data_IF_646456989617
#
_entry.id   IF_646456989617
#
_cell.length_a   1.000
_cell.length_b   1.000
_cell.length_c   1.000
_cell.angle_alpha   90.00
_cell.angle_beta   90.00
_cell.angle_gamma   90.00
#
_symmetry.space_group_name_H-M   'P 1'
#
loop_
_entity.id
_entity.type
_entity.pdbx_description
1 polymer ?
#
# COMPACT_ATOMS: atom_id res chain seq x y z
N UNK A 1 -40.86 39.54 46.36
CA UNK A 1 -40.24 40.00 44.75
C UNK A 1 -39.08 38.74 44.84
N UNK A 2 -39.06 37.63 44.30
CA UNK A 2 -38.18 36.54 44.02
C UNK A 2 -37.34 36.71 42.96
N UNK A 3 -36.24 36.70 43.25
CA UNK A 3 -35.04 36.98 42.21
C UNK A 3 -34.80 35.78 41.66
N UNK A 4 -35.01 34.88 40.36
CA UNK A 4 -34.53 33.47 40.25
C UNK A 4 -33.44 33.59 39.79
N UNK A 5 -32.31 32.55 40.22
CA UNK A 5 -30.94 31.93 40.10
C UNK A 5 -31.11 31.25 39.07
N UNK A 6 -31.20 30.99 37.42
CA UNK A 6 -31.11 30.36 37.03
C UNK A 6 -29.23 30.14 36.93
N UNK A 7 -29.11 28.76 36.63
CA UNK A 7 -27.68 28.37 36.12
C UNK A 7 -27.23 28.44 34.70
N UNK A 8 -25.99 29.04 34.43
CA UNK A 8 -25.23 29.10 33.10
C UNK A 8 -25.14 27.66 32.91
N UNK A 9 -25.74 26.95 32.23
CA UNK A 9 -25.40 25.49 31.66
C UNK A 9 -24.44 25.91 30.71
N UNK A 10 -22.81 26.35 31.02
CA UNK A 10 -21.88 25.94 30.16
C UNK A 10 -21.61 24.58 29.42
N UNK A 11 -22.13 24.90 28.43
CA UNK A 11 -21.49 24.06 26.90
C UNK A 11 -19.80 23.63 27.33
N UNK A 12 -19.77 22.55 28.16
CA UNK A 12 -17.87 22.07 27.88
C UNK A 12 -18.44 21.37 26.37
N UNK A 13 -17.93 22.34 25.31
CA UNK A 13 -17.93 21.59 24.28
C UNK A 13 -16.79 20.22 24.22
N UNK A 14 -17.64 18.85 24.28
CA UNK A 14 -16.47 18.04 24.36
C UNK A 14 -15.30 18.00 23.06
N UNK A 15 -14.40 18.14 22.88
CA UNK A 15 -13.56 17.96 22.53
C UNK A 15 -12.53 16.68 22.60
N UNK A 16 -13.74 15.81 22.14
CA UNK A 16 -12.92 14.35 21.89
C UNK A 16 -12.68 14.02 20.40
N UNK A 17 -11.39 14.94 19.55
CA UNK A 17 -11.37 14.35 18.19
C UNK A 17 -11.44 12.99 18.40
N UNK A 18 -11.80 12.26 17.21
CA UNK A 18 -12.03 10.86 16.78
C UNK A 18 -10.50 10.27 17.56
N UNK A 19 -10.25 10.06 18.56
CA UNK A 19 -9.40 8.97 18.81
C UNK A 19 -9.18 7.57 18.20
N UNK A 20 -9.03 7.19 17.30
CA UNK A 20 -9.46 6.78 15.83
C UNK A 20 -8.07 6.11 14.98
N UNK A 21 -7.80 4.58 14.71
CA UNK A 21 -6.74 4.07 14.51
C UNK A 21 -6.76 4.63 12.71
N UNK A 22 -5.55 4.51 12.01
CA UNK A 22 -5.17 5.31 11.00
C UNK A 22 -6.01 4.55 9.87
N UNK A 23 -6.49 4.65 8.95
CA UNK A 23 -6.91 4.15 7.85
C UNK A 23 -6.47 4.38 6.57
N UNK A 24 -5.95 3.25 5.86
CA UNK A 24 -4.88 3.74 4.58
C UNK A 24 -5.93 2.61 3.37
N UNK A 25 -6.28 3.20 2.30
CA UNK A 25 -6.62 2.18 1.20
C UNK A 25 -5.46 2.40 0.11
N UNK A 26 -4.71 1.21 0.11
CA UNK A 26 -3.52 1.38 -1.04
C UNK A 26 -4.49 0.65 -2.46
N UNK A 27 -4.14 1.34 -4.21
CA UNK A 27 -3.47 0.40 -5.40
C UNK A 27 -2.38 0.24 -6.01
N UNK A 28 -2.11 -0.34 -6.81
CA UNK A 28 -1.19 0.31 -7.79
C UNK A 28 -1.13 -0.48 -8.59
N UNK A 29 -0.81 0.15 -10.09
CA UNK A 29 -0.24 -1.21 -11.34
C UNK A 29 -1.83 -0.96 -11.83
N UNK A 30 -2.51 -0.17 -11.80
CA UNK A 30 -4.04 0.04 -12.60
C UNK A 30 -3.71 0.12 -14.21
N UNK A 31 -2.62 -0.10 -14.87
CA UNK A 31 -2.64 0.10 -16.26
C UNK A 31 -3.46 0.41 -17.08
N UNK A 32 -4.64 1.57 -17.01
CA UNK A 32 -5.42 1.84 -17.35
C UNK A 32 -5.06 2.69 -19.14
N UNK A 33 -6.16 1.86 -20.25
CA UNK A 33 -5.48 2.34 -21.16
C UNK A 33 -6.77 2.60 -22.10
N UNK A 34 -6.99 3.35 -23.63
CA UNK A 34 -7.61 3.72 -24.55
C UNK A 34 -7.09 2.69 -25.58
N UNK A 35 -8.05 2.10 -26.37
CA UNK A 35 -7.98 1.08 -27.60
C UNK A 35 -7.64 1.57 -28.84
N UNK A 36 -7.71 2.91 -28.80
CA UNK A 36 -7.34 3.31 -30.45
C UNK A 36 -5.94 3.32 -30.91
N UNK A 37 -5.21 3.08 -29.60
CA UNK A 37 -3.61 2.94 -30.12
C UNK A 37 -3.12 1.75 -30.52
N UNK A 38 -3.92 0.65 -30.21
CA UNK A 38 -3.70 -0.57 -30.32
C UNK A 38 -3.95 -1.81 -31.75
N UNK A 39 -3.69 -0.90 -32.94
CA UNK A 39 -3.52 -2.34 -33.95
C UNK A 39 -2.29 -3.24 -33.52
N UNK A 40 -2.25 -4.13 -33.34
CA UNK A 40 -0.57 -4.79 -33.89
C UNK A 40 -0.54 -4.76 -35.07
N UNK A 41 0.85 -4.74 -36.04
CA UNK A 41 1.53 -4.50 -36.81
C UNK A 41 0.91 -5.81 -37.63
N UNK A 42 0.28 -6.95 -37.31
CA UNK A 42 -0.33 -7.90 -37.89
C UNK A 42 -1.93 -7.97 -38.46
N UNK A 43 -2.04 -6.96 -37.98
CA UNK A 43 -3.92 -6.98 -37.95
C UNK A 43 -4.60 -7.54 -36.76
N UNK A 44 -3.90 -7.95 -36.13
CA UNK A 44 -4.75 -8.78 -34.88
C UNK A 44 -4.67 -7.64 -33.76
N UNK A 45 -6.17 -7.58 -32.99
CA UNK A 45 -5.98 -7.04 -32.12
C UNK A 45 -5.22 -7.38 -30.55
N UNK A 46 -4.42 -6.41 -29.74
CA UNK A 46 -3.85 -7.37 -28.92
C UNK A 46 -4.58 -7.28 -27.43
N UNK A 47 -4.37 -8.69 -27.30
CA UNK A 47 -4.98 -8.72 -25.71
C UNK A 47 -5.16 -7.19 -24.79
N UNK A 48 -5.66 -6.47 -24.17
CA UNK A 48 -5.51 -5.45 -23.13
C UNK A 48 -4.53 -5.13 -22.03
N UNK A 49 -3.74 -4.74 -21.95
CA UNK A 49 -2.73 -4.59 -20.42
C UNK A 49 -3.49 -4.50 -19.42
N UNK A 50 -4.72 -4.30 -18.91
CA UNK A 50 -5.88 -4.63 -18.10
C UNK A 50 -7.17 -4.22 -18.35
N UNK A 51 -7.80 -4.14 -17.58
CA UNK A 51 -9.24 -4.19 -17.27
C UNK A 51 -9.59 -2.96 -17.43
N UNK A 52 -9.08 -1.80 -17.05
CA UNK A 52 -9.77 -0.45 -17.24
C UNK A 52 -9.74 0.24 -18.73
N UNK A 53 -10.34 -0.01 -19.11
CA UNK A 53 -10.35 0.60 -20.53
C UNK A 53 -10.88 2.05 -20.53
N UNK A 54 -11.12 2.72 -21.35
CA UNK A 54 -11.38 4.27 -21.44
C UNK A 54 -12.07 4.43 -22.44
N UNK A 55 -11.65 3.88 -23.18
CA UNK A 55 -12.29 3.92 -25.08
C UNK A 55 -13.75 3.29 -24.71
N UNK A 56 -14.12 2.24 -24.03
CA UNK A 56 -15.16 1.41 -23.87
C UNK A 56 -15.97 2.45 -23.68
N UNK A 57 -17.27 2.67 -24.53
CA UNK A 57 -18.92 2.88 -24.30
C UNK A 57 -19.45 2.83 -23.28
N UNK A 58 -19.16 1.65 -22.36
CA UNK A 58 -20.09 1.45 -21.14
C UNK A 58 -19.09 1.28 -20.09
N UNK A 59 -18.50 1.26 -18.78
CA UNK A 59 -17.73 0.65 -18.01
C UNK A 59 -18.69 0.67 -16.87
N UNK A 60 -18.87 -0.81 -16.71
CA UNK A 60 -19.71 -1.51 -15.59
C UNK A 60 -18.91 -1.96 -14.24
N UNK A 61 -19.41 -1.98 -13.19
CA UNK A 61 -18.81 -2.22 -11.51
C UNK A 61 -18.05 -3.59 -11.49
N UNK A 62 -18.95 -4.73 -12.53
CA UNK A 62 -17.92 -5.87 -12.52
C UNK A 62 -17.13 -6.33 -13.65
N UNK A 63 -17.25 -5.51 -14.73
CA UNK A 63 -16.14 -5.61 -15.60
C UNK A 63 -14.71 -4.15 -15.42
N UNK A 64 -15.08 -3.28 -14.81
CA UNK A 64 -13.78 -2.26 -15.03
C UNK A 64 -13.68 -2.63 -13.82
N UNK A 65 -12.27 -2.57 -12.56
CA UNK A 65 -12.14 -2.56 -11.47
C UNK A 65 -12.19 -1.31 -10.64
N UNK A 66 -11.20 0.00 -11.86
CA UNK A 66 -11.60 1.19 -10.85
C UNK A 66 -13.40 1.66 -10.92
N UNK A 67 -14.30 1.49 -11.90
CA UNK A 67 -15.49 1.68 -11.40
C UNK A 67 -15.98 0.75 -10.26
N UNK A 68 -15.76 -0.69 -9.93
CA UNK A 68 -16.01 -1.09 -8.77
C UNK A 68 -15.64 -0.83 -7.46
N UNK A 69 -14.50 -0.30 -7.73
CA UNK A 69 -13.71 0.44 -6.70
C UNK A 69 -14.75 1.85 -5.86
N UNK A 70 -14.74 2.25 -6.95
CA UNK A 70 -15.61 3.72 -6.68
C UNK A 70 -16.97 3.23 -5.90
N UNK A 71 -17.40 2.31 -6.59
CA UNK A 71 -19.17 1.44 -6.11
C UNK A 71 -18.98 1.14 -4.68
N UNK A 72 -17.83 0.83 -4.13
CA UNK A 72 -17.30 0.01 -2.77
C UNK A 72 -17.96 1.53 -2.00
N UNK A 73 -17.20 2.71 -1.89
CA UNK A 73 -17.36 3.57 -1.32
C UNK A 73 -18.80 4.09 -1.32
N UNK A 74 -19.46 4.54 -2.40
CA UNK A 74 -20.94 4.97 -2.76
C UNK A 74 -21.93 4.15 -2.11
N UNK A 75 -21.43 2.47 -1.78
CA UNK A 75 -22.42 1.52 -1.23
C UNK A 75 -22.16 1.17 0.58
N UNK A 76 -21.01 2.12 0.63
CA UNK A 76 -20.43 2.15 2.35
C UNK A 76 -19.70 0.54 2.63
N UNK A 77 -19.68 -0.16 1.58
CA UNK A 77 -18.73 -1.14 1.84
C UNK A 77 -17.50 -1.25 2.51
N UNK A 78 -17.01 0.10 1.79
CA UNK A 78 -15.28 0.89 2.46
C UNK A 78 -15.35 2.15 3.03
N UNK A 79 -14.98 2.60 4.30
CA UNK A 79 -15.29 3.54 4.79
C UNK A 79 -14.01 4.52 4.03
N UNK A 80 -14.38 5.79 4.04
CA UNK A 80 -13.64 6.64 3.41
C UNK A 80 -12.30 6.91 4.53
N UNK A 81 -10.97 6.62 3.96
CA UNK A 81 -9.66 6.87 4.06
C UNK A 81 -8.94 8.10 5.06
N UNK A 82 -8.24 7.87 5.73
CA UNK A 82 -7.69 9.42 5.94
C UNK A 82 -6.18 9.08 4.62
N UNK A 83 -5.70 7.96 4.02
CA UNK A 83 -4.96 8.02 3.22
C UNK A 83 -5.70 7.26 2.35
N UNK A 84 -5.60 7.61 0.87
CA UNK A 84 -5.55 6.90 -0.47
C UNK A 84 -4.49 6.81 -0.99
N UNK A 85 -3.74 5.92 -1.49
CA UNK A 85 -2.23 5.97 -1.83
C UNK A 85 -2.25 5.17 -3.49
N UNK A 86 -1.95 5.85 -4.58
CA UNK A 86 -1.76 4.93 -5.11
C UNK A 86 0.07 4.77 -5.67
N UNK A 87 0.50 3.81 -6.01
CA UNK A 87 1.12 2.83 -5.87
C UNK A 87 2.03 3.03 -7.23
N UNK A 88 1.58 4.06 -8.68
CA UNK A 88 2.12 4.27 -9.31
C UNK A 88 1.52 3.25 -10.29
N UNK A 89 2.40 3.45 -11.89
CA UNK A 89 1.71 2.99 -13.21
C UNK A 89 -0.21 3.26 -13.24
N UNK A 90 -1.06 4.55 -13.22
CA UNK A 90 -1.91 4.80 -13.15
C UNK A 90 -2.78 4.30 -15.15
N UNK A 91 -1.70 4.50 -15.60
CA UNK A 91 -1.57 3.98 -17.20
C UNK A 91 -0.76 3.34 -17.65
N UNK A 92 -0.80 2.47 -18.87
CA UNK A 92 -0.22 1.82 -19.92
C UNK A 92 0.72 2.84 -20.68
N UNK A 93 1.94 2.52 -20.92
CA UNK A 93 2.70 3.40 -21.89
C UNK A 93 2.40 4.86 -22.45
N UNK A 94 2.59 5.51 -21.14
CA UNK A 94 2.51 7.12 -20.92
C UNK A 94 1.15 7.00 -21.79
N UNK A 95 0.23 6.32 -22.02
CA UNK A 95 -1.20 7.02 -22.34
C UNK A 95 -1.96 7.78 -22.01
N UNK A 96 -1.65 9.31 -22.02
CA UNK A 96 -2.04 10.38 -21.72
C UNK A 96 -3.72 10.58 -21.37
N UNK A 97 -4.60 10.24 -22.15
CA UNK A 97 -5.98 10.31 -22.17
C UNK A 97 -6.48 9.10 -20.87
N UNK A 98 -5.52 8.18 -20.71
CA UNK A 98 -6.01 6.91 -19.72
C UNK A 98 -5.60 7.54 -18.49
N UNK A 99 -3.98 8.14 -18.51
CA UNK A 99 -3.87 8.25 -17.02
C UNK A 99 -3.95 9.64 -16.71
N UNK A 100 -4.62 10.83 -17.51
CA UNK A 100 -5.73 11.90 -16.84
C UNK A 100 -7.13 11.45 -16.59
N UNK A 101 -7.64 10.02 -16.95
CA UNK A 101 -9.08 10.01 -16.49
C UNK A 101 -8.74 9.09 -15.32
N UNK A 102 -8.15 8.30 -15.25
CA UNK A 102 -7.76 8.29 -14.19
C UNK A 102 -7.66 8.64 -13.17
N UNK A 103 -6.57 9.48 -12.81
CA UNK A 103 -6.35 10.57 -11.86
C UNK A 103 -7.49 11.30 -11.36
N UNK A 104 -8.40 11.57 -12.32
CA UNK A 104 -9.49 12.61 -11.95
C UNK A 104 -10.48 11.45 -11.94
N UNK A 105 -10.92 10.16 -11.52
CA UNK A 105 -11.92 9.56 -11.33
C UNK A 105 -11.38 9.61 -9.64
N UNK A 106 -10.34 8.90 -9.82
CA UNK A 106 -9.60 8.90 -8.24
C UNK A 106 -9.65 10.45 -6.99
N UNK A 107 -9.05 11.37 -8.10
CA UNK A 107 -9.06 12.70 -7.31
C UNK A 107 -10.47 12.81 -7.12
N UNK A 108 -11.78 12.43 -7.97
CA UNK A 108 -13.17 12.58 -7.61
C UNK A 108 -13.68 12.41 -6.34
N UNK A 109 -13.03 11.49 -5.38
CA UNK A 109 -13.60 10.48 -4.88
C UNK A 109 -13.02 11.20 -3.57
N UNK A 110 -11.82 12.01 -3.41
CA UNK A 110 -11.36 12.93 -2.29
C UNK A 110 -11.92 14.33 -2.39
N UNK A 111 -12.57 14.64 -3.65
CA UNK A 111 -13.70 15.76 -3.54
C UNK A 111 -14.73 15.56 -2.59
N UNK A 112 -15.55 14.48 -2.78
CA UNK A 112 -16.53 14.33 -1.96
C UNK A 112 -16.49 14.07 -0.86
N UNK A 113 -14.94 13.82 -0.20
CA UNK A 113 -14.78 13.49 1.00
C UNK A 113 -13.42 13.93 1.70
N UNK A 114 -13.32 15.20 1.66
CA UNK A 114 -12.02 16.13 1.91
C UNK A 114 -11.23 15.61 2.69
N UNK A 115 -11.87 15.04 4.32
CA UNK A 115 -10.86 14.46 4.93
C UNK A 115 -9.90 13.50 4.85
N UNK A 116 -10.45 12.44 3.28
CA UNK A 116 -9.39 11.53 2.40
C UNK A 116 -8.31 12.68 1.80
N UNK A 117 -6.89 12.20 2.32
CA UNK A 117 -5.96 13.00 1.66
C UNK A 117 -5.52 11.96 0.07
N UNK A 118 -5.40 12.46 -1.16
CA UNK A 118 -5.09 11.64 -2.09
C UNK A 118 -3.61 11.66 -2.28
N UNK A 119 -2.71 10.59 -2.59
CA UNK A 119 -1.32 10.41 -2.99
C UNK A 119 -1.07 9.66 -3.46
N UNK A 120 0.18 9.68 -4.85
CA UNK A 120 0.31 8.70 -5.48
C UNK A 120 1.82 8.88 -5.49
N UNK A 121 2.61 8.07 -6.40
CA UNK A 121 3.87 8.05 -7.16
C UNK A 121 4.13 7.67 -8.48
N UNK A 122 4.31 7.56 -9.36
CA UNK A 122 4.56 7.86 -10.93
C UNK A 122 5.17 6.15 -11.13
N UNK A 123 4.80 5.53 -11.54
CA UNK A 123 5.04 3.83 -11.90
C UNK A 123 6.02 4.50 -13.13
N UNK A 124 6.53 3.55 -13.84
CA UNK A 124 7.26 3.41 -15.37
C UNK A 124 6.40 3.36 -16.19
N UNK A 125 5.55 2.78 -16.13
CA UNK A 125 4.34 3.17 -17.24
C UNK A 125 3.53 4.51 -17.65
N UNK A 126 3.34 5.38 -16.09
CA UNK A 126 3.04 6.80 -16.09
C UNK A 126 4.31 7.83 -17.21
N UNK A 127 5.14 7.51 -17.56
CA UNK A 127 6.33 8.07 -17.97
C UNK A 127 6.37 7.98 -19.49
N UNK A 128 6.37 9.03 -20.41
CA UNK A 128 7.24 8.95 -21.86
C UNK A 128 8.91 8.43 -22.05
N UNK A 129 8.97 7.27 -21.49
CA UNK A 129 10.64 7.36 -21.11
C UNK A 129 11.00 6.75 -22.87
N UNK A 130 10.07 5.90 -23.29
CA UNK A 130 10.52 5.75 -25.23
C UNK A 130 10.14 6.66 -25.83
N UNK A 131 10.32 8.21 -25.47
CA UNK A 131 10.07 9.49 -26.61
C UNK A 131 8.66 9.22 -27.29
N UNK A 132 7.66 8.94 -26.97
CA UNK A 132 7.25 8.54 -28.21
C UNK A 132 5.84 9.40 -28.18
N UNK A 133 5.79 10.39 -27.42
CA UNK A 133 4.93 11.84 -27.45
C UNK A 133 6.00 12.78 -27.32
N UNK A 134 6.94 12.94 -26.37
CA UNK A 134 7.80 13.85 -26.23
C UNK A 134 9.15 13.48 -26.13
N UNK A 135 10.15 14.27 -27.31
CA UNK A 135 11.12 13.49 -27.62
C UNK A 135 12.55 14.48 -26.70
N UNK A 136 12.17 14.78 -25.29
CA UNK A 136 13.09 15.22 -24.16
C UNK A 136 13.14 15.57 -22.86
N UNK A 137 11.12 15.55 -22.17
CA UNK A 137 11.06 15.03 -21.22
C UNK A 137 9.96 14.42 -20.94
N UNK A 138 10.25 12.77 -20.55
CA UNK A 138 9.90 11.82 -20.76
C UNK A 138 8.48 12.39 -19.03
N UNK A 139 8.62 12.88 -18.63
CA UNK A 139 8.02 13.49 -17.31
C UNK A 139 7.09 14.76 -17.48
N UNK A 140 6.88 15.39 -18.37
CA UNK A 140 6.81 16.78 -19.06
C UNK A 140 4.71 16.41 -19.20
N UNK A 141 4.59 15.44 -19.32
CA UNK A 141 2.85 15.56 -19.12
C UNK A 141 2.40 14.98 -17.52
N UNK A 142 2.84 14.26 -16.72
CA UNK A 142 2.27 13.83 -15.61
C UNK A 142 2.52 15.64 -14.84
N UNK A 143 3.58 16.25 -14.78
CA UNK A 143 3.37 17.46 -14.32
C UNK A 143 2.26 18.73 -14.60
N UNK A 144 1.83 18.15 -15.87
CA UNK A 144 0.69 19.32 -16.84
C UNK A 144 -0.99 18.49 -16.25
N UNK A 145 -0.95 17.24 -15.28
CA UNK A 145 -2.38 16.97 -15.04
C UNK A 145 -3.05 17.78 -14.26
N UNK A 146 -4.42 17.58 -14.36
CA UNK A 146 -5.33 18.17 -14.07
C UNK A 146 -6.37 18.04 -13.29
N UNK A 147 -6.93 17.55 -11.96
CA UNK A 147 -5.68 18.02 -10.81
C UNK A 147 -4.41 17.73 -10.95
N UNK A 148 -3.71 18.52 -9.93
CA UNK A 148 -1.84 18.78 -9.83
C UNK A 148 -1.58 17.10 -9.63
N UNK A 149 -0.42 16.77 -10.05
CA UNK A 149 -0.05 15.37 -9.69
C UNK A 149 1.18 15.26 -8.93
N UNK A 150 1.89 14.61 -7.49
CA UNK A 150 1.28 13.60 -7.41
C UNK A 150 -0.13 13.41 -6.29
N UNK A 151 -0.46 15.35 -6.29
CA UNK A 151 -0.90 16.16 -4.60
C UNK A 151 -2.15 16.56 -5.69
N UNK A 152 -2.92 16.09 -5.84
CA UNK A 152 -4.43 16.88 -6.39
C UNK A 152 -4.68 18.43 -5.64
N UNK A 153 -4.81 18.73 -4.44
CA UNK A 153 -4.61 19.76 -3.86
C UNK A 153 -3.47 20.50 -3.98
N UNK A 154 -3.12 21.43 -5.12
CA UNK A 154 -2.00 21.99 -5.12
C UNK A 154 -2.01 23.34 -4.75
N UNK A 155 -3.27 23.89 -4.03
CA UNK A 155 -2.75 24.72 -3.16
C UNK A 155 -2.22 24.33 -2.01
N UNK A 156 -3.20 23.51 -1.05
CA UNK A 156 -2.04 22.84 0.80
C UNK A 156 -1.03 22.38 -0.21
N UNK A 157 -0.29 21.60 -1.06
CA UNK A 157 0.90 20.49 -1.40
C UNK A 157 1.53 21.55 -1.73
N UNK A 158 1.63 22.41 -2.16
CA UNK A 158 2.46 23.46 -3.65
C UNK A 158 3.85 22.89 -3.25
N UNK A 159 4.32 23.41 -2.30
CA UNK A 159 5.60 22.81 -1.55
C UNK A 159 6.19 21.49 -1.51
N UNK A 160 5.46 20.61 -1.30
CA UNK A 160 5.93 19.23 -1.59
C UNK A 160 5.34 18.40 -2.79
N UNK A 161 4.89 19.39 -3.69
CA UNK A 161 4.81 19.22 -5.68
C UNK A 161 5.94 19.70 -6.24
N UNK A 162 6.37 20.44 -5.86
CA UNK A 162 7.98 21.32 -6.35
C UNK A 162 8.75 20.31 -5.55
N UNK A 163 9.15 19.64 -4.32
CA UNK A 163 9.97 19.03 -3.51
C UNK A 163 9.91 17.64 -4.64
N UNK A 164 9.44 17.49 -4.74
CA UNK A 164 9.24 15.70 -5.29
C UNK A 164 9.32 15.88 -6.66
N UNK A 165 9.57 16.68 -7.76
CA UNK A 165 9.63 16.88 -8.89
C UNK A 165 11.14 17.64 -8.97
N UNK A 166 11.62 18.61 -7.81
CA UNK A 166 13.16 18.48 -7.96
C UNK A 166 13.95 17.81 -7.51
N UNK A 167 13.64 17.30 -6.56
CA UNK A 167 14.60 16.27 -5.50
C UNK A 167 14.05 15.01 -5.21
N UNK A 168 13.23 14.64 -6.37
CA UNK A 168 12.91 13.65 -6.47
C UNK A 168 12.45 12.70 -5.69
N UNK A 169 11.80 13.53 -4.21
CA UNK A 169 11.22 13.21 -2.85
C UNK A 169 10.59 14.00 -2.34
N UNK A 170 9.57 13.87 -1.90
CA UNK A 170 8.82 14.88 -0.82
C UNK A 170 8.65 13.96 0.33
N UNK A 171 8.02 15.18 1.49
CA UNK A 171 7.87 14.88 2.82
C UNK A 171 6.65 15.00 2.93
N UNK A 172 5.24 14.71 3.31
CA UNK A 172 4.29 15.15 3.23
C UNK A 172 3.50 14.86 4.60
N UNK A 173 3.36 15.71 5.49
CA UNK A 173 2.73 15.45 6.77
C UNK A 173 1.81 15.97 7.69
N UNK A 174 1.15 15.68 8.38
CA UNK A 174 -0.37 15.30 9.01
C UNK A 174 0.10 15.69 10.69
N UNK A 175 -1.16 15.50 11.10
CA UNK A 175 -0.72 15.83 12.97
C UNK A 175 -0.56 13.76 13.02
N UNK A 176 -1.09 13.26 12.16
CA UNK A 176 -1.26 11.76 12.47
C UNK A 176 0.28 11.07 12.00
N UNK A 177 0.47 11.32 10.76
CA UNK A 177 1.40 10.62 10.08
C UNK A 177 2.42 11.05 9.59
N UNK A 178 3.25 10.71 8.53
CA UNK A 178 4.33 11.34 7.57
C UNK A 178 4.65 10.28 6.56
N UNK A 179 4.65 11.19 5.24
CA UNK A 179 4.37 10.12 4.11
C UNK A 179 6.11 10.72 3.05
N UNK A 180 6.99 10.43 3.23
CA UNK A 180 7.78 10.38 2.29
C UNK A 180 7.58 9.71 1.06
N UNK A 181 7.36 10.42 0.13
CA UNK A 181 6.88 9.99 -1.09
C UNK A 181 8.27 10.25 -1.83
N UNK A 182 8.37 8.67 -2.96
CA UNK A 182 9.53 8.93 -3.61
C UNK A 182 9.68 8.91 -4.88
N UNK A 183 9.98 9.19 -5.73
CA UNK A 183 9.83 9.08 -7.22
C UNK A 183 11.02 8.29 -7.94
N UNK A 184 10.99 6.30 -7.84
CA UNK A 184 11.34 5.39 -7.56
C UNK A 184 12.14 5.96 -9.22
N UNK A 185 11.23 6.41 -10.19
CA UNK A 185 11.27 6.50 -11.66
C UNK A 185 11.75 8.02 -11.89
N UNK A 186 12.39 8.72 -11.40
CA UNK A 186 13.06 10.31 -11.52
C UNK A 186 14.16 10.06 -12.70
N UNK A 187 15.01 8.91 -12.72
CA UNK A 187 15.93 8.94 -13.76
C UNK A 187 15.67 8.15 -15.05
N UNK A 188 14.02 7.84 -15.46
CA UNK A 188 13.48 7.08 -16.75
C UNK A 188 13.57 7.97 -17.99
N UNK A 189 14.24 7.71 -19.38
CA UNK A 189 14.73 8.38 -20.46
C UNK A 189 15.90 8.73 -20.09
N UNK A 190 16.63 8.45 -18.85
CA UNK A 190 18.33 8.00 -19.17
C UNK A 190 18.70 7.60 -19.15
N UNK A 191 20.11 7.24 -18.87
CA UNK A 191 20.91 6.11 -19.44
C UNK A 191 21.41 5.70 -20.60
N UNK A 192 22.73 4.52 -20.78
CA UNK A 192 23.29 4.80 -22.16
C UNK A 192 22.23 3.56 -22.44
N UNK A 193 22.02 3.21 -24.17
CA UNK A 193 21.99 1.89 -24.36
C UNK A 193 22.20 0.44 -24.07
N UNK A 194 23.42 0.64 -23.53
CA UNK A 194 24.18 -0.57 -22.82
C UNK A 194 23.52 -0.51 -21.80
N UNK A 195 23.29 0.46 -20.79
CA UNK A 195 22.42 0.69 -18.97
C UNK A 195 21.25 1.56 -19.64
N UNK A 196 20.37 1.08 -20.07
CA UNK A 196 19.14 2.08 -19.95
C UNK A 196 18.38 1.80 -18.80
N UNK A 197 18.25 3.31 -17.92
CA UNK A 197 17.51 3.61 -16.69
C UNK A 197 16.01 2.65 -16.82
N UNK A 198 15.61 2.83 -18.02
CA UNK A 198 13.92 2.55 -17.96
C UNK A 198 13.61 1.16 -17.35
N UNK A 199 14.88 0.29 -17.60
CA UNK A 199 14.62 -0.90 -17.01
C UNK A 199 14.47 -1.17 -15.63
N UNK A 200 14.75 -0.29 -15.04
CA UNK A 200 14.75 -0.29 -13.02
C UNK A 200 14.43 1.05 -12.85
N UNK A 201 13.90 1.07 -11.56
CA UNK A 201 14.02 2.11 -10.82
C UNK A 201 15.61 2.48 -9.98
N UNK A 202 15.30 3.72 -9.59
CA UNK A 202 16.65 4.33 -9.01
C UNK A 202 16.63 5.72 -7.94
N UNK A 203 17.36 5.62 -6.89
CA UNK A 203 17.26 6.69 -5.76
C UNK A 203 18.77 6.92 -5.97
N UNK A 204 19.15 8.22 -6.44
CA UNK A 204 20.41 8.54 -6.62
C UNK A 204 20.67 8.60 -4.85
N UNK A 205 22.34 8.96 -4.72
CA UNK A 205 22.84 8.63 -3.47
C UNK A 205 22.76 10.29 -2.99
N UNK A 206 22.42 11.35 -3.83
CA UNK A 206 22.15 13.02 -3.47
C UNK A 206 20.99 12.72 -2.76
N UNK A 207 19.84 11.78 -3.37
CA UNK A 207 18.64 11.94 -3.27
C UNK A 207 18.53 11.23 -1.88
N UNK A 208 19.34 10.01 -1.85
CA UNK A 208 19.06 9.06 -0.09
C UNK A 208 19.84 10.48 0.77
N UNK A 209 20.93 10.90 0.84
CA UNK A 209 21.47 11.99 1.35
C UNK A 209 20.61 13.18 1.80
N UNK A 210 19.88 13.74 1.04
CA UNK A 210 18.62 14.97 0.92
C UNK A 210 17.02 14.03 1.78
N UNK A 211 16.52 12.91 1.89
CA UNK A 211 15.93 11.72 2.74
C UNK A 211 16.07 12.02 3.58
N UNK A 212 17.54 11.68 4.45
CA UNK A 212 17.85 11.16 5.56
C UNK A 212 17.92 12.75 6.86
N UNK A 213 18.32 13.76 5.94
CA UNK A 213 18.51 14.36 6.86
C UNK A 213 16.96 15.69 6.78
N UNK A 214 15.94 15.47 6.13
CA UNK A 214 14.72 15.81 5.70
C UNK A 214 14.11 15.15 6.92
N UNK A 215 13.61 14.31 6.97
CA UNK A 215 13.02 13.22 7.74
C UNK A 215 13.49 12.87 9.27
N UNK A 216 14.88 13.03 9.69
CA UNK A 216 15.77 12.93 10.23
C UNK A 216 14.98 14.08 11.48
N UNK A 217 15.26 15.03 11.05
CA UNK A 217 14.53 16.70 11.62
C UNK A 217 12.99 16.61 12.30
N UNK A 218 12.52 16.15 11.19
CA UNK A 218 10.41 16.03 11.08
C UNK A 218 10.37 14.70 12.25
N UNK A 219 11.09 13.69 12.35
CA UNK A 219 10.45 12.14 13.17
C UNK A 219 10.90 12.81 14.76
N UNK A 220 12.45 13.30 14.76
CA UNK A 220 12.59 14.39 16.04
C UNK A 220 11.95 14.77 16.64
N UNK A 221 10.85 15.64 15.76
CA UNK A 221 9.86 16.84 16.27
C UNK A 221 8.78 15.55 16.41
N UNK A 222 8.24 15.18 15.56
CA UNK A 222 6.92 14.22 15.97
C UNK A 222 6.98 12.84 16.11
N UNK A 223 8.03 11.90 16.82
CA UNK A 223 7.89 10.49 17.14
C UNK A 223 6.84 10.05 17.34
N UNK A 224 5.46 10.10 17.57
CA UNK A 224 4.22 9.74 17.59
C UNK A 224 3.56 9.79 16.09
N UNK A 225 4.11 10.25 14.70
CA UNK A 225 3.24 9.93 13.88
C UNK A 225 4.14 8.74 12.94
N UNK A 226 2.83 8.11 12.40
CA UNK A 226 2.92 7.30 12.15
C UNK A 226 3.74 7.36 10.42
N UNK A 227 5.08 6.93 10.47
CA UNK A 227 5.57 6.73 8.92
C UNK A 227 5.63 5.72 7.92
N UNK A 228 5.39 6.21 6.58
CA UNK A 228 5.03 5.56 5.40
C UNK A 228 6.39 6.10 4.38
N UNK A 229 6.89 4.82 3.82
CA UNK A 229 7.27 5.29 2.58
C UNK A 229 6.83 5.17 1.45
N UNK A 230 6.35 5.61 0.28
CA UNK A 230 6.06 5.57 -0.95
C UNK A 230 6.80 5.36 -2.08
N UNK A 231 6.90 4.80 -2.97
CA UNK A 231 7.70 4.22 -4.22
C UNK A 231 7.01 3.49 -5.23
N UNK A 232 7.05 2.95 -6.47
CA UNK A 232 7.40 2.39 -7.69
C UNK A 232 7.89 1.06 -7.55
N UNK A 233 9.04 1.56 -7.70
CA UNK A 233 9.75 0.27 -8.23
C UNK A 233 9.93 -0.68 -6.61
N UNK A 234 9.93 -1.87 -6.58
CA UNK A 234 10.38 -2.90 -5.93
C UNK A 234 11.62 -2.68 -4.87
N UNK A 235 11.87 -3.51 -3.89
CA UNK A 235 12.79 -2.98 -3.16
C UNK A 235 14.18 -4.20 -2.60
N UNK A 236 13.37 -5.32 -2.87
CA UNK A 236 13.91 -6.52 -2.95
C UNK A 236 14.08 -7.23 -4.14
N UNK A 237 15.10 -8.14 -4.98
CA UNK A 237 14.85 -8.81 -6.04
C UNK A 237 13.66 -9.74 -6.14
N UNK A 238 12.64 -9.89 -6.91
CA UNK A 238 11.45 -10.95 -7.32
C UNK A 238 11.75 -12.51 -7.56
N UNK A 239 13.41 -12.46 -8.11
CA UNK A 239 14.03 -13.28 -8.92
C UNK A 239 13.39 -14.85 -8.20
N UNK A 240 13.18 -15.94 -9.34
CA UNK A 240 13.22 -17.73 -8.51
C UNK A 240 13.92 -18.04 -10.06
N UNK A 241 13.86 -19.35 -9.36
CA UNK A 241 14.77 -20.48 -10.03
C UNK A 241 14.43 -20.02 -12.07
N UNK A 242 12.93 -19.93 -12.06
CA UNK A 242 12.95 -19.80 -13.15
C UNK A 242 12.22 -18.49 -14.20
N UNK A 243 12.68 -17.59 -13.15
CA UNK A 243 12.64 -16.06 -13.19
C UNK A 243 13.78 -14.89 -13.18
N UNK A 244 14.56 -14.48 -13.92
CA UNK A 244 15.88 -13.38 -13.20
C UNK A 244 15.02 -11.76 -13.52
N UNK A 245 14.70 -11.12 -12.19
CA UNK A 245 14.18 -9.54 -11.56
C UNK A 245 15.30 -8.94 -12.04
N UNK A 246 15.33 -8.06 -13.16
CA UNK A 246 16.32 -7.57 -13.23
C UNK A 246 16.11 -5.65 -13.11
N UNK A 247 15.05 -5.44 -12.84
CA UNK A 247 13.93 -4.30 -12.42
C UNK A 247 14.15 -3.60 -11.16
N UNK A 248 14.66 -4.51 -9.95
CA UNK A 248 14.96 -3.91 -8.79
C UNK A 248 15.91 -2.49 -8.24
N UNK A 249 14.85 -2.04 -7.74
CA UNK A 249 15.25 -0.14 -7.56
C UNK A 249 16.86 -0.30 -7.28
N UNK A 250 17.57 0.29 -7.79
CA UNK A 250 18.82 0.87 -7.47
C UNK A 250 18.83 1.84 -6.41
N UNK A 251 19.78 1.75 -5.11
CA UNK A 251 19.38 2.46 -3.97
C UNK A 251 18.76 1.77 -2.80
N UNK A 252 17.68 0.84 -3.30
CA UNK A 252 17.10 0.21 -2.34
C UNK A 252 17.53 -0.29 -0.80
N UNK A 253 18.83 -0.41 -1.48
CA UNK A 253 19.06 -1.65 0.22
C UNK A 253 19.84 -0.43 0.93
N UNK A 254 20.40 0.68 0.78
CA UNK A 254 20.92 2.03 1.20
C UNK A 254 19.57 2.22 1.75
N UNK A 255 18.42 2.66 1.21
CA UNK A 255 17.13 3.28 1.69
C UNK A 255 16.52 2.75 2.72
N UNK A 256 16.60 0.90 2.74
CA UNK A 256 16.14 0.20 3.76
C UNK A 256 17.24 0.04 5.07
N UNK A 257 18.23 0.18 5.20
CA UNK A 257 19.35 0.02 5.70
C UNK A 257 18.86 1.53 6.58
N UNK A 258 19.03 2.53 5.86
CA UNK A 258 18.71 3.86 6.29
C UNK A 258 17.41 4.02 7.12
N UNK A 259 16.16 3.52 6.78
CA UNK A 259 14.88 3.31 7.14
C UNK A 259 15.04 2.76 8.25
N UNK A 260 15.64 1.46 8.75
CA UNK A 260 16.14 0.49 9.45
C UNK A 260 16.52 1.13 11.33
N UNK A 261 16.90 2.64 10.46
CA UNK A 261 17.86 3.31 11.80
C UNK A 261 16.82 3.84 13.14
N UNK A 262 17.44 3.57 14.53
CA UNK A 262 16.37 4.10 15.17
C UNK A 262 15.83 4.68 16.11
N UNK A 263 16.23 6.27 15.42
CA UNK A 263 16.63 7.49 15.36
C UNK A 263 15.62 8.13 14.53
N UNK A 264 14.96 6.95 13.61
CA UNK A 264 14.09 7.37 12.34
C UNK A 264 12.95 6.82 12.50
N UNK A 265 12.69 6.49 13.77
CA UNK A 265 11.61 5.69 13.53
C UNK A 265 11.14 4.32 13.16
N UNK A 266 9.58 3.67 13.23
CA UNK A 266 9.78 2.70 12.54
C UNK A 266 8.52 3.04 10.85
N UNK A 267 9.06 2.17 10.23
CA UNK A 267 8.58 2.82 8.47
C UNK A 267 7.80 1.85 8.20
N UNK A 268 6.66 2.24 7.33
CA UNK A 268 5.66 0.99 6.13
C UNK A 268 5.82 1.69 5.36
N UNK A 269 6.58 0.96 4.04
CA UNK A 269 6.68 0.75 2.80
C UNK A 269 6.01 0.39 1.93
N UNK A 270 5.53 1.12 1.27
CA UNK A 270 4.96 0.28 0.30
C UNK A 270 5.44 0.54 -0.98
N UNK A 271 4.74 -0.47 -2.29
CA UNK A 271 5.34 -0.41 -3.59
C UNK A 271 4.96 -0.65 -4.55
N UNK A 272 4.69 -0.87 -5.34
CA UNK A 272 3.97 -1.64 -6.88
C UNK A 272 5.36 -2.59 -7.87
N UNK A 273 5.21 -1.90 -9.15
CA UNK A 273 5.78 -3.02 -10.18
C UNK A 273 5.89 -4.02 -10.58
N UNK A 274 6.35 -5.27 -9.87
CA UNK A 274 6.08 -6.27 -9.70
C UNK A 274 4.64 -6.76 -9.90
N UNK A 275 3.25 -6.45 -9.74
CA UNK A 275 2.15 -6.66 -9.41
C UNK A 275 1.80 -8.32 -8.53
N UNK A 276 2.88 -8.28 -7.56
CA UNK A 276 3.09 -9.17 -6.78
C UNK A 276 2.94 -8.98 -5.23
N UNK A 277 1.80 -9.23 -4.92
CA UNK A 277 1.52 -8.94 -3.07
C UNK A 277 2.22 -9.75 -2.24
N UNK A 278 2.83 -8.71 -1.55
CA UNK A 278 3.93 -9.70 -0.31
C UNK A 278 3.67 -9.12 1.04
N UNK A 279 4.25 -9.58 1.67
CA UNK A 279 3.75 -8.57 3.27
C UNK A 279 5.09 -9.60 4.38
N UNK A 280 6.24 -8.58 4.04
CA UNK A 280 7.57 -8.57 4.91
C UNK A 280 8.22 -7.50 5.27
N UNK A 281 9.20 -8.21 6.29
CA UNK A 281 10.30 -7.22 7.49
C UNK A 281 11.42 -7.14 5.64
N UNK A 282 12.11 -5.81 5.80
CA UNK A 282 12.93 -5.42 5.14
C UNK A 282 14.48 -5.66 5.99
N UNK A 283 14.76 -6.50 6.84
CA UNK A 283 15.97 -6.69 7.21
C UNK A 283 15.77 -7.67 8.89
N UNK A 284 16.15 -7.38 10.01
CA UNK A 284 15.95 -7.71 11.32
C UNK A 284 14.61 -6.87 11.96
N UNK A 285 14.79 -7.30 13.13
CA UNK A 285 13.89 -6.89 14.19
C UNK A 285 13.12 -5.43 14.21
N UNK A 286 14.08 -4.09 13.54
CA UNK A 286 13.73 -2.76 13.51
C UNK A 286 13.56 -2.53 11.64
N UNK A 287 13.56 -3.70 11.17
CA UNK A 287 13.14 -3.09 9.64
C UNK A 287 12.14 -2.74 9.59
N UNK A 288 12.20 -2.05 8.21
CA UNK A 288 10.58 -1.25 7.59
C UNK A 288 9.75 -2.76 7.49
N UNK A 289 8.67 -2.30 7.39
CA UNK A 289 7.61 -3.53 7.07
C UNK A 289 7.40 -2.76 5.86
N UNK A 290 7.31 -3.73 5.19
CA UNK A 290 6.88 -3.77 3.72
C UNK A 290 5.88 -4.38 2.81
N UNK A 291 4.55 -3.80 2.12
CA UNK A 291 3.98 -3.79 1.28
C UNK A 291 3.88 -3.86 -0.04
N UNK A 292 4.28 -4.91 -0.22
CA UNK A 292 4.28 -5.37 -2.56
C UNK A 292 3.17 -5.63 -2.59
N UNK A 293 2.71 -4.35 -2.94
CA UNK A 293 1.25 -4.59 -4.28
C UNK A 293 1.02 -5.64 -5.27
N UNK A 294 -0.10 -6.15 -5.06
CA UNK A 294 -0.72 -6.65 -6.61
C UNK A 294 -0.98 -5.97 -7.35
N UNK A 295 -1.19 -6.14 -8.65
CA UNK A 295 -1.68 -4.95 -9.44
C UNK A 295 -3.28 -4.63 -9.14
N UNK A 296 -3.93 -3.84 -9.23
CA UNK A 296 -5.44 -3.64 -9.53
C UNK A 296 -5.85 -3.83 -10.33
N UNK A 297 -5.29 -3.71 -11.80
CA UNK A 297 -6.46 -4.02 -12.74
C UNK A 297 -5.52 -4.46 -13.82
N UNK A 298 -4.32 -5.13 -13.50
CA UNK A 298 -3.58 -5.13 -15.31
C UNK A 298 -3.87 -6.70 -15.23
N UNK A 299 -3.86 -7.10 -16.38
CA UNK A 299 -4.19 -8.68 -16.97
C UNK A 299 -2.67 -9.28 -16.95
N UNK A 300 -2.17 -10.32 -16.62
CA UNK A 300 -1.10 -11.37 -16.58
C UNK A 300 -0.38 -11.37 -17.50
N UNK A 301 -0.46 -10.42 -18.81
CA UNK A 301 -0.05 -10.75 -19.75
C UNK A 301 1.07 -10.56 -19.96
N UNK A 302 2.55 -11.36 -20.68
CA UNK A 302 3.82 -11.22 -20.55
C UNK A 302 4.19 -11.28 -18.99
N UNK A 303 3.59 -11.83 -18.01
CA UNK A 303 3.90 -12.13 -16.62
C UNK A 303 3.64 -13.13 -16.38
N UNK A 304 3.67 -14.61 -17.44
CA UNK A 304 2.97 -15.73 -16.85
C UNK A 304 3.40 -16.64 -15.41
N UNK A 305 4.40 -15.92 -14.92
CA UNK A 305 5.14 -16.29 -13.21
C UNK A 305 4.30 -15.63 -12.19
N UNK A 306 3.59 -14.58 -12.89
CA UNK A 306 2.90 -14.48 -11.35
C UNK A 306 1.98 -14.76 -10.85
N UNK A 307 1.93 -15.48 -9.90
CA UNK A 307 0.41 -16.27 -9.34
C UNK A 307 -0.54 -15.39 -8.80
N UNK A 308 -0.18 -13.93 -8.81
CA UNK A 308 -0.86 -12.66 -7.68
C UNK A 308 -2.33 -12.44 -8.34
N UNK A 309 -3.44 -12.51 -7.82
CA UNK A 309 -4.55 -11.92 -8.40
C UNK A 309 -4.49 -10.59 -8.19
N UNK A 310 -5.38 -9.70 -9.00
CA UNK A 310 -5.80 -8.56 -9.06
C UNK A 310 -6.55 -7.92 -7.52
N UNK A 311 -5.45 -6.89 -6.50
CA UNK A 311 -5.72 -6.72 -5.46
C UNK A 311 -6.07 -5.48 -5.17
N UNK A 312 -6.36 -4.85 -4.00
CA UNK A 312 -6.45 -3.36 -2.97
C UNK A 312 -6.33 -3.87 -2.05
N UNK A 313 -5.47 -2.91 -1.33
CA UNK A 313 -5.94 -3.16 0.68
C UNK A 313 -6.45 -2.03 1.33
N UNK A 314 -7.22 -2.38 2.13
CA UNK A 314 -7.78 -1.61 3.02
C UNK A 314 -7.00 -1.68 4.52
N UNK A 315 -5.94 -0.96 4.95
CA UNK A 315 -5.27 -0.56 6.09
C UNK A 315 -5.57 -0.29 7.31
N UNK A 316 -5.00 -0.90 7.91
CA UNK A 316 -5.62 -0.02 9.58
C UNK A 316 -4.33 -0.07 10.45
N UNK A 317 -3.51 1.31 10.35
CA UNK A 317 -2.44 1.28 11.14
C UNK A 317 -3.02 1.29 13.23
N UNK A 318 -2.23 0.67 13.66
CA UNK A 318 -2.98 0.99 15.25
C UNK A 318 -2.21 2.29 15.88
N UNK A 319 -2.98 2.70 16.93
CA UNK A 319 -3.24 3.92 17.36
C UNK A 319 -2.10 3.97 18.18
N UNK A 320 -1.31 4.97 18.03
CA UNK A 320 -0.22 5.32 18.71
C UNK A 320 -0.71 5.89 20.55
N UNK A 321 -0.10 4.95 21.39
CA UNK A 321 -0.48 5.63 22.91
C UNK A 321 0.03 7.32 22.91
N UNK A 322 -0.50 8.30 23.58
CA UNK A 322 0.00 9.85 23.97
C UNK A 322 1.30 9.52 24.99
N UNK A 323 2.26 10.33 24.12
CA UNK A 323 3.80 10.30 24.12
C UNK A 323 4.25 8.68 23.74
N UNK A 324 4.29 8.15 23.30
CA UNK A 324 4.69 6.97 22.73
C UNK A 324 5.29 7.11 21.42
N UNK A 325 6.49 6.52 21.04
CA UNK A 325 7.04 6.59 19.54
C UNK A 325 5.97 5.51 18.97
N UNK A 326 5.87 6.31 17.56
CA UNK A 326 4.92 5.18 16.75
C UNK A 326 5.93 4.00 16.51
N UNK A 327 4.99 3.02 16.18
CA UNK A 327 5.17 1.55 16.12
C UNK A 327 3.73 1.46 14.56
N UNK A 328 4.88 0.23 13.72
CA UNK A 328 4.05 0.13 12.35
C UNK A 328 3.97 -1.17 12.76
N UNK A 329 2.45 -1.13 13.79
CA UNK A 329 1.86 -2.15 13.68
C UNK A 329 0.59 -1.97 13.01
N UNK A 330 -0.11 -3.38 12.88
CA UNK A 330 -1.59 -3.34 11.94
C UNK A 330 -2.28 -4.55 11.68
N UNK A 331 -3.27 -4.11 10.56
CA UNK A 331 -3.70 -5.15 10.14
C UNK A 331 -4.27 -4.46 8.24
N UNK A 332 -4.13 -5.63 7.58
CA UNK A 332 -4.15 -5.64 6.23
C UNK A 332 -5.34 -6.18 5.33
N UNK A 333 -6.57 -6.05 5.27
CA UNK A 333 -7.52 -6.28 4.18
C UNK A 333 -7.68 -6.45 2.89
N UNK A 334 -7.51 -7.76 2.21
CA UNK A 334 -6.85 -7.80 1.14
C UNK A 334 -8.17 -7.69 0.31
N UNK A 335 -8.61 -6.76 -0.93
CA UNK A 335 -9.93 -6.94 -1.37
C UNK A 335 -9.54 -7.69 -2.92
N UNK A 336 -10.18 -8.99 -3.34
CA UNK A 336 -9.41 -9.71 -4.41
C UNK A 336 -10.71 -9.20 -5.79
N UNK A 337 -10.30 -9.01 -6.92
CA UNK A 337 -10.85 -8.84 -8.29
C UNK A 337 -11.65 -10.18 -8.95
N UNK A 338 -12.79 -10.47 -8.80
CA UNK A 338 -12.97 -11.73 -10.15
C UNK A 338 -14.03 -11.08 -10.70
N UNK A 339 -13.15 -11.42 -11.92
CA UNK A 339 -14.39 -10.73 -13.66
C UNK A 339 -15.27 -11.18 -13.08
N UNK A 340 -16.66 -10.36 -13.58
CA UNK A 340 -17.82 -10.63 -13.72
C UNK A 340 -18.46 -10.48 -12.62
N UNK A 341 -17.71 -11.14 -11.39
CA UNK A 341 -18.50 -10.46 -10.15
C UNK A 341 -18.12 -9.37 -9.33
N UNK A 342 -16.70 -8.91 -9.35
CA UNK A 342 -16.27 -7.57 -8.98
C UNK A 342 -15.14 -7.78 -7.80
N UNK A 343 -14.94 -6.76 -6.92
CA UNK A 343 -14.31 -6.79 -5.49
C UNK A 343 -15.14 -7.92 -4.56
N UNK A 344 -14.13 -8.39 -4.25
CA UNK A 344 -14.66 -9.23 -2.71
C UNK A 344 -13.62 -9.29 -1.45
N UNK A 345 -13.84 -9.24 -0.74
CA UNK A 345 -13.21 -9.07 0.68
C UNK A 345 -13.63 -10.53 1.86
N UNK A 346 -14.15 -11.60 1.00
CA UNK A 346 -14.40 -12.74 2.11
C UNK A 346 -13.76 -14.19 1.76
N UNK A 347 -13.18 -14.24 0.66
CA UNK A 347 -12.44 -15.26 -0.43
C UNK A 347 -11.15 -14.65 -0.58
N UNK A 348 -10.32 -15.77 0.44
CA UNK A 348 -8.56 -15.74 -0.18
C UNK A 348 -8.52 -16.52 -1.69
N UNK A 349 -7.81 -15.72 -2.22
CA UNK A 349 -7.49 -16.24 -3.80
C UNK A 349 -5.90 -16.73 -3.38
N UNK A 350 -5.21 -17.80 -4.07
CA UNK A 350 -4.02 -18.25 -3.96
C UNK A 350 -3.09 -17.15 -4.90
N UNK A 351 -2.09 -17.44 -4.72
CA UNK A 351 -0.74 -16.43 -4.80
C UNK A 351 -0.79 -14.52 -4.50
N UNK A 352 -1.94 -14.44 -3.78
CA UNK A 352 -2.49 -13.35 -2.85
C UNK A 352 -1.77 -12.82 -1.77
N UNK A 353 -2.48 -11.85 -1.39
CA UNK A 353 -2.26 -11.79 0.15
C UNK A 353 -3.57 -12.21 0.57
N UNK A 354 -3.66 -12.68 1.82
CA UNK A 354 -4.50 -13.65 2.44
C UNK A 354 -5.89 -12.12 2.59
N UNK A 355 -7.06 -12.70 2.77
CA UNK A 355 -8.05 -11.96 2.68
C UNK A 355 -7.87 -10.71 4.18
N UNK A 356 -7.48 -11.55 5.20
CA UNK A 356 -7.19 -10.69 6.32
C UNK A 356 -5.56 -11.05 6.73
N UNK A 357 -4.36 -10.33 6.93
CA UNK A 357 -2.95 -10.33 7.45
C UNK A 357 -2.52 -8.94 8.60
N UNK A 358 -2.46 -9.70 9.72
CA UNK A 358 -1.52 -8.38 10.74
C UNK A 358 -0.07 -8.26 9.90
N UNK A 359 0.57 -7.35 10.57
CA UNK A 359 2.10 -7.31 10.76
C UNK A 359 2.33 -6.37 12.14
N UNK A 360 3.41 -6.16 12.31
CA UNK A 360 3.96 -5.58 13.66
C UNK A 360 4.07 -6.64 14.81
N UNK A 361 4.34 -6.99 14.66
CA UNK A 361 5.22 -8.37 15.83
C UNK A 361 6.10 -8.61 15.22
N UNK A 362 6.82 -8.46 16.80
CA UNK A 362 8.40 -8.37 16.84
C UNK A 362 9.34 -9.14 17.85
N UNK A 363 8.23 -10.37 18.50
CA UNK A 363 8.90 -11.10 19.49
C UNK A 363 8.85 -12.64 18.80
N UNK A 364 9.35 -13.42 19.37
CA UNK A 364 10.01 -14.71 18.83
C UNK A 364 8.51 -15.52 18.97
N UNK A 365 8.21 -16.28 17.69
CA UNK A 365 7.42 -17.29 17.26
C UNK A 365 7.04 -18.32 18.11
N UNK A 366 8.08 -19.25 18.79
CA UNK A 366 8.18 -20.07 19.26
C UNK A 366 7.71 -19.99 20.73
N UNK A 367 7.71 -18.65 21.36
CA UNK A 367 7.67 -18.19 22.81
C UNK A 367 6.17 -17.51 22.83
N UNK A 368 5.71 -17.61 22.03
CA UNK A 368 4.09 -17.23 21.68
C UNK A 368 3.53 -18.45 21.65
N UNK A 369 4.55 -19.16 21.07
CA UNK A 369 3.42 -20.57 20.40
C UNK A 369 3.27 -21.73 22.08
N UNK A 370 4.39 -21.22 22.79
CA UNK A 370 4.61 -21.61 24.47
C UNK A 370 3.52 -21.25 25.21
N UNK A 371 3.19 -20.14 24.79
CA UNK A 371 2.52 -19.30 25.81
C UNK A 371 1.21 -19.90 25.30
N UNK A 372 0.61 -19.98 24.53
CA UNK A 372 -0.69 -19.99 23.91
C UNK A 372 -1.09 -21.29 24.40
N UNK A 373 0.10 -22.47 23.86
CA UNK A 373 0.18 -23.86 24.54
C UNK A 373 0.13 -24.34 25.92
N UNK A 374 0.46 -23.42 26.52
CA UNK A 374 -0.25 -23.56 28.15
C UNK A 374 -1.83 -22.96 28.50
N UNK A 375 -1.88 -21.82 27.83
CA UNK A 375 -3.47 -22.05 28.04
C UNK A 375 -4.29 -22.96 27.69
N UNK A 376 -4.37 -23.41 26.61
CA UNK A 376 -4.73 -24.79 25.50
C UNK A 376 -4.85 -25.85 26.34
N UNK A 377 -3.32 -26.17 26.81
CA UNK A 377 -3.29 -27.37 28.00
C UNK A 377 -4.18 -27.00 28.98
N UNK A 378 -5.00 -25.77 29.74
CA UNK A 378 -5.77 -25.61 30.63
C UNK A 378 -7.43 -25.83 30.15
N UNK A 379 -7.52 -25.51 28.91
CA UNK A 379 -8.87 -25.01 28.70
C UNK A 379 -9.02 -26.23 27.75
N UNK A 380 -8.54 -27.33 27.05
CA UNK A 380 -8.65 -27.86 26.09
C UNK A 380 -9.09 -27.44 24.72
N UNK A 381 -9.57 -26.61 24.40
CA UNK A 381 -10.38 -25.94 23.28
C UNK A 381 -10.07 -24.26 23.48
N UNK A 382 -9.62 -23.69 22.58
CA UNK A 382 -9.88 -22.23 22.77
C UNK A 382 -10.52 -21.74 21.15
N UNK A 383 -11.77 -20.98 20.92
CA UNK A 383 -11.82 -20.01 20.10
C UNK A 383 -10.72 -18.97 19.37
N UNK A 384 -11.06 -18.08 18.35
CA UNK A 384 -10.30 -17.15 17.64
C UNK A 384 -10.08 -16.13 18.78
N UNK A 385 -11.71 -15.75 18.85
CA UNK A 385 -12.09 -14.35 19.75
C UNK A 385 -11.58 -14.56 20.85
N UNK A 386 -11.56 -15.35 21.73
CA UNK A 386 -10.99 -15.40 23.30
C UNK A 386 -9.28 -15.65 23.28
N UNK A 387 -8.74 -16.28 22.31
CA UNK A 387 -7.16 -16.46 21.93
C UNK A 387 -6.64 -14.80 22.03
N UNK A 388 -7.33 -14.37 20.72
CA UNK A 388 -6.91 -13.06 20.18
C UNK A 388 -6.82 -12.17 22.00
N UNK A 389 -8.18 -12.02 22.16
CA UNK A 389 -8.16 -11.40 23.48
C UNK A 389 -7.18 -11.49 24.75
N UNK A 390 -6.72 -13.06 24.80
CA UNK A 390 -5.64 -13.18 25.32
C UNK A 390 -4.31 -12.74 25.18
N UNK A 391 -4.11 -12.69 23.46
CA UNK A 391 -3.51 -12.75 22.98
C UNK A 391 -3.03 -11.68 21.50
N UNK A 392 -3.16 -10.35 22.31
CA UNK A 392 -3.11 -9.35 20.69
C UNK A 392 -2.40 -9.21 19.93
N UNK A 393 -1.09 -9.71 20.36
CA UNK A 393 -0.17 -10.22 19.20
C UNK A 393 -0.18 -10.86 18.39
N UNK A 394 -1.71 -11.43 17.82
CA UNK A 394 -1.91 -12.25 17.37
C UNK A 394 -2.45 -11.33 15.92
N UNK A 395 -3.24 -10.35 16.53
CA UNK A 395 -3.33 -9.77 15.04
C UNK A 395 -2.63 -9.11 14.08
N UNK A 396 -1.10 -9.46 15.02
CA UNK A 396 0.10 -8.60 14.07
C UNK A 396 1.22 -9.69 13.77
N UNK A 397 0.55 -10.55 13.49
CA UNK A 397 1.27 -12.14 12.75
C UNK A 397 1.51 -11.72 11.11
N UNK A 398 2.13 -10.96 10.78
CA UNK A 398 2.38 -11.55 9.10
C UNK A 398 1.93 -12.94 8.60
N UNK A 399 1.77 -12.88 7.45
CA UNK A 399 1.31 -14.43 6.99
C UNK A 399 2.58 -15.30 7.34
N UNK A 400 3.58 -14.95 6.63
CA UNK A 400 5.00 -16.45 7.00
C UNK A 400 5.00 -16.50 8.70
N UNK A 401 4.03 -15.25 9.46
CA UNK A 401 4.63 -15.45 10.66
C UNK A 401 3.61 -16.56 11.79
N UNK A 402 2.52 -16.25 11.14
CA UNK A 402 1.38 -16.82 11.29
C UNK A 402 1.78 -18.53 10.97
N UNK A 403 1.68 -18.79 9.99
CA UNK A 403 2.39 -20.01 8.82
C UNK A 403 3.50 -20.95 10.31
N UNK A 404 4.60 -19.98 10.48
CA UNK A 404 4.94 -20.63 11.67
C UNK A 404 4.68 -21.13 12.89
N UNK A 405 3.98 -19.89 13.38
CA UNK A 405 3.05 -20.04 14.58
C UNK A 405 2.67 -21.32 14.42
N UNK A 406 1.80 -21.75 13.65
CA UNK A 406 0.56 -22.81 13.62
C UNK A 406 1.86 -24.24 13.56
N UNK A 407 3.09 -24.51 12.62
CA UNK A 407 3.98 -25.67 13.12
C UNK A 407 4.35 -25.25 13.98
N UNK A 408 4.99 -24.32 14.94
CA UNK A 408 5.06 -24.53 16.47
C UNK A 408 4.57 -24.77 17.21
N UNK A 409 2.88 -24.85 17.06
CA UNK A 409 1.84 -25.11 17.85
C UNK A 409 2.00 -26.64 17.75
N UNK A 410 1.84 -27.13 16.44
CA UNK A 410 2.12 -28.27 16.42
C UNK A 410 3.08 -29.00 17.04
N UNK A 411 4.22 -28.78 16.82
CA UNK A 411 5.36 -29.64 17.53
C UNK A 411 4.85 -29.67 18.95
N UNK A 412 4.43 -29.09 19.81
CA UNK A 412 3.77 -28.81 21.05
C UNK A 412 2.24 -29.33 21.39
N UNK A 413 1.88 -30.13 20.40
CA UNK A 413 0.97 -30.87 20.20
C UNK A 413 -0.74 -30.18 20.48
N UNK A 414 -0.82 -28.90 19.45
CA UNK A 414 -1.58 -28.26 19.68
C UNK A 414 -2.10 -28.16 18.06
N UNK A 415 -3.05 -28.36 17.50
CA UNK A 415 -3.57 -28.47 16.38
C UNK A 415 -4.64 -26.93 16.15
N UNK A 416 -4.29 -26.56 14.58
CA UNK A 416 -5.05 -25.40 14.33
C UNK A 416 -5.99 -25.51 13.03
N UNK A 417 -7.00 -25.02 13.63
CA UNK A 417 -8.19 -25.57 12.45
C UNK A 417 -8.03 -23.75 11.65
N UNK A 418 -8.29 -23.62 10.66
CA UNK A 418 -8.22 -22.36 9.74
C UNK A 418 -9.30 -22.44 8.76
N UNK A 419 -9.61 -21.01 8.55
CA UNK A 419 -10.58 -20.83 7.37
C UNK A 419 -10.03 -19.72 6.67
N UNK A 420 -10.12 -19.26 5.51
CA UNK A 420 -9.77 -17.75 4.97
C UNK A 420 -8.62 -16.82 5.24
N UNK A 421 -7.39 -17.86 5.52
CA UNK A 421 -6.19 -17.80 6.11
C UNK A 421 -5.94 -17.50 7.23
N UNK A 422 -6.54 -17.44 8.40
CA UNK A 422 -6.37 -17.42 9.95
C UNK A 422 -7.00 -18.48 10.84
N UNK A 423 -6.38 -18.48 11.56
CA UNK A 423 -6.75 -19.59 12.50
C UNK A 423 -8.51 -19.41 13.42
N UNK A 424 -9.35 -20.21 13.36
CA UNK A 424 -9.92 -20.19 13.95
C UNK A 424 -10.40 -20.46 14.94
N UNK A 425 -9.81 -21.56 15.42
CA UNK A 425 -9.56 -22.69 16.50
C UNK A 425 -7.86 -23.29 16.88
N UNK A 426 -8.30 -23.30 18.25
CA UNK A 426 -6.98 -24.04 18.63
C UNK A 426 -7.13 -24.87 19.50
N UNK A 427 -6.94 -26.17 19.38
CA UNK A 427 -7.22 -27.64 19.90
C UNK A 427 -5.73 -28.07 20.57
N UNK A 428 -6.19 -29.11 21.59
CA UNK A 428 -4.67 -30.23 21.96
C UNK A 428 -4.99 -31.50 20.77
N UNK A 429 -3.89 -31.71 20.46
CA UNK A 429 -4.07 -32.93 19.34
C UNK A 429 -3.68 -34.27 20.49
N UNK A 430 -5.10 -34.99 20.32
CA UNK A 430 -5.64 -35.78 21.25
C UNK A 430 -5.94 -35.35 22.65
N UNK A 431 -7.32 -34.70 22.93
CA UNK A 431 -8.18 -35.49 24.03
C UNK A 431 -8.73 -36.66 23.54
#
# INVERSE_FOLDING_TARGET
>A
MLLDLHPVVGRVQKFWSRIGSMKIVVLSDLHAFCSDARKASDGKASLPPSLIDFSASTRKPNIDPLVGFIKLFERGEIEHPDLLIVGGDLGDKADAHAIQSTWRELSSLTDKNPATKLIATCGNHDLDTRHKQNKFDPRGFLRTLEPGFPFPNTVEHKINLLEYWANHFSVLESDQYRVLNINSCAFHGFGTDAEPELEHGRISDITLDGIEECIKTTVQAAPHKQNICLFHHHIRPVSTDSFDDKSTMKGSERLASMLSKPQLGEWFIIHGHRHRSNLFCAGGNSAPIVLSCASFAATRIGDEHNPSPNQFYDIELEEVGVGQVARVAGSIRAWNWTPSIGWQSKTSIPGGLPVVSGFGYRGYIPDLAKSIGAVIKSSGKVVWGDLVNGFPDLRRLMPSDNEFLIKSLEMIGVVATEGDGQIRELAQKNA
#
